data_IF_100565951265
#
_entry.id   IF_100565951265
#
_cell.length_a   1.000
_cell.length_b   1.000
_cell.length_c   1.000
_cell.angle_alpha   90.00
_cell.angle_beta   90.00
_cell.angle_gamma   90.00
#
_symmetry.space_group_name_H-M   'P 1'
#
loop_
_entity.id
_entity.type
_entity.pdbx_description
1 polymer ?
#
# COMPACT_ATOMS: atom_id res chain seq x y z
N UNK A 1 -13.03 -25.49 11.40
CA UNK A 1 -13.45 -25.27 9.89
C UNK A 1 -12.83 -26.50 9.37
N UNK A 2 -12.99 -27.34 8.28
CA UNK A 2 -11.89 -27.79 7.38
C UNK A 2 -12.27 -26.90 5.98
N UNK A 3 -11.02 -26.69 5.77
CA UNK A 3 -10.43 -25.62 4.90
C UNK A 3 -10.40 -26.73 3.65
N UNK A 4 -11.35 -26.97 2.34
CA UNK A 4 -11.58 -28.20 1.78
C UNK A 4 -10.49 -28.25 0.24
N UNK A 5 -9.99 -26.92 0.17
CA UNK A 5 -9.20 -26.59 -0.84
C UNK A 5 -8.26 -25.75 -0.68
N UNK A 6 -7.92 -25.22 0.52
CA UNK A 6 -6.63 -24.46 1.12
C UNK A 6 -5.69 -24.76 1.96
N UNK A 7 -4.66 -24.86 1.83
CA UNK A 7 -3.41 -24.41 0.73
C UNK A 7 -3.69 -25.08 -0.12
N UNK A 8 -3.45 -24.50 -1.00
CA UNK A 8 -2.62 -25.13 -2.05
C UNK A 8 -2.06 -26.34 -2.29
N UNK A 9 -2.42 -27.94 -2.91
CA UNK A 9 -1.49 -28.33 -2.99
C UNK A 9 0.10 -28.85 -3.69
N UNK A 10 0.09 -28.01 -5.05
CA UNK A 10 0.31 -27.50 -6.14
C UNK A 10 -0.11 -26.63 -6.55
N UNK A 11 -0.13 -25.41 -5.95
CA UNK A 11 0.39 -24.02 -6.90
C UNK A 11 0.59 -23.83 -7.87
N UNK A 12 0.10 -22.65 -9.04
CA UNK A 12 0.98 -22.40 -10.01
C UNK A 12 0.60 -21.00 -10.19
N UNK A 13 1.47 -20.07 -9.81
CA UNK A 13 1.44 -18.74 -9.93
C UNK A 13 1.48 -18.36 -11.29
N UNK A 14 1.32 -17.43 -11.78
CA UNK A 14 1.47 -16.63 -13.39
C UNK A 14 1.64 -14.78 -13.20
N UNK A 15 2.07 -14.03 -12.63
CA UNK A 15 2.40 -12.72 -12.25
C UNK A 15 1.90 -12.04 -13.81
N UNK A 16 2.33 -12.99 -14.84
CA UNK A 16 2.64 -11.83 -16.09
C UNK A 16 0.39 -12.23 -16.39
N UNK A 17 0.18 -13.35 -16.14
CA UNK A 17 -1.56 -13.38 -16.89
C UNK A 17 -2.24 -12.49 -15.83
N UNK A 18 -2.09 -12.18 -14.22
CA UNK A 18 -2.10 -11.36 -13.08
C UNK A 18 -2.05 -9.89 -13.88
N UNK A 19 -0.84 -9.59 -14.04
CA UNK A 19 -0.50 -8.23 -14.65
C UNK A 19 -1.75 -8.05 -15.88
N UNK A 20 -2.03 -8.96 -16.85
CA UNK A 20 -2.42 -8.80 -18.18
C UNK A 20 -3.75 -8.89 -17.84
N UNK A 21 -4.41 -9.55 -16.72
CA UNK A 21 -6.00 -9.74 -16.64
C UNK A 21 -6.05 -8.29 -15.90
N UNK A 22 -5.35 -7.24 -15.02
CA UNK A 22 -5.76 -6.23 -14.50
C UNK A 22 -5.81 -5.19 -15.35
N UNK A 23 -4.73 -5.14 -16.37
CA UNK A 23 -4.25 -4.25 -17.77
C UNK A 23 -5.60 -4.29 -18.86
N UNK A 24 -6.35 -5.41 -18.67
CA UNK A 24 -7.41 -5.56 -19.72
C UNK A 24 -6.53 -6.76 -20.84
N UNK A 25 -5.95 -6.75 -21.07
CA UNK A 25 -4.97 -7.43 -22.02
C UNK A 25 -5.31 -9.30 -22.37
N UNK A 26 -5.59 -9.51 -21.39
CA UNK A 26 -6.21 -10.89 -21.04
C UNK A 26 -7.84 -10.78 -20.43
N UNK A 27 -8.87 -11.98 -20.99
CA UNK A 27 -9.62 -11.95 -20.56
C UNK A 27 -10.02 -12.97 -18.95
N UNK A 28 -10.33 -13.53 -18.28
CA UNK A 28 -10.47 -14.55 -17.24
C UNK A 28 -12.32 -14.81 -16.71
N UNK A 29 -12.29 -15.49 -16.71
CA UNK A 29 -13.56 -16.24 -16.07
C UNK A 29 -13.36 -16.14 -14.51
N UNK A 30 -12.20 -16.16 -13.50
CA UNK A 30 -11.76 -16.10 -12.42
C UNK A 30 -10.74 -15.03 -12.36
N UNK A 31 -11.25 -13.91 -11.56
CA UNK A 31 -10.54 -12.58 -11.10
C UNK A 31 -9.46 -13.13 -10.60
N UNK A 32 -7.84 -12.88 -10.47
CA UNK A 32 -7.25 -13.00 -9.59
C UNK A 32 -6.97 -12.47 -8.09
N UNK A 33 -6.47 -12.86 -7.72
CA UNK A 33 -6.63 -12.45 -6.12
C UNK A 33 -5.67 -11.99 -5.89
N UNK A 34 -6.33 -10.16 -5.28
CA UNK A 34 -5.56 -9.44 -4.98
C UNK A 34 -5.67 -9.21 -3.46
N UNK A 35 -4.75 -8.95 -2.72
CA UNK A 35 -4.22 -8.71 -1.23
C UNK A 35 -3.14 -7.47 -0.96
N UNK A 36 -3.88 -5.75 -0.24
CA UNK A 36 -3.40 -5.19 0.22
C UNK A 36 -1.61 -5.54 1.06
N UNK A 37 -2.42 -5.78 2.64
CA UNK A 37 -1.43 -6.44 3.89
C UNK A 37 -2.24 -7.48 4.62
N UNK A 38 -1.54 -8.16 4.83
CA UNK A 38 -1.70 -9.18 5.59
C UNK A 38 -1.46 -9.37 7.42
N UNK A 39 -2.59 -8.54 7.97
CA UNK A 39 -1.99 -8.35 9.54
C UNK A 39 -1.64 -10.01 10.29
N UNK A 40 0.19 -9.85 10.58
CA UNK A 40 0.34 -10.36 11.55
C UNK A 40 -0.47 -12.00 11.98
N UNK A 41 -1.92 -11.20 12.63
CA UNK A 41 -2.94 -12.16 13.26
C UNK A 41 -3.67 -13.03 12.58
N UNK A 42 -3.85 -12.63 11.06
CA UNK A 42 -3.87 -13.74 10.08
C UNK A 42 -3.00 -14.43 9.52
N UNK A 43 -2.09 -13.94 9.35
CA UNK A 43 -0.95 -14.97 9.19
C UNK A 43 -0.26 -15.46 9.86
N UNK A 44 -0.02 -15.65 10.95
CA UNK A 44 0.57 -16.73 11.75
C UNK A 44 -0.20 -18.16 11.93
N UNK A 45 -2.14 -17.60 12.47
CA UNK A 45 -2.48 -18.91 12.24
C UNK A 45 -2.81 -19.87 11.12
N UNK A 46 -2.67 -19.09 9.64
CA UNK A 46 -2.35 -19.58 8.74
C UNK A 46 -0.87 -20.59 8.45
N UNK A 47 -0.20 -19.71 8.92
CA UNK A 47 1.36 -20.96 8.77
C UNK A 47 1.44 -21.82 9.43
N UNK A 48 1.22 -21.98 10.80
CA UNK A 48 1.13 -22.46 11.87
C UNK A 48 -0.02 -23.33 11.67
N UNK A 49 -0.83 -23.40 11.17
CA UNK A 49 -2.68 -24.22 11.51
C UNK A 49 -3.16 -24.97 9.95
N UNK A 50 -2.49 -24.24 9.31
CA UNK A 50 -2.95 -24.44 7.70
C UNK A 50 -1.82 -24.95 6.62
N UNK A 51 -0.75 -24.60 7.12
CA UNK A 51 0.78 -24.93 5.90
C UNK A 51 1.59 -25.69 6.63
N UNK A 52 1.21 -25.46 8.28
CA UNK A 52 2.27 -27.02 8.62
C UNK A 52 3.33 -26.08 9.31
N UNK A 53 3.73 -25.12 9.11
CA UNK A 53 4.70 -24.79 9.13
C UNK A 53 5.18 -24.08 10.59
N UNK A 54 6.41 -24.34 11.14
CA UNK A 54 6.71 -23.61 12.21
C UNK A 54 6.93 -21.99 12.19
N UNK A 55 6.14 -21.66 13.30
CA UNK A 55 6.21 -20.10 13.23
C UNK A 55 7.51 -19.37 13.72
N UNK A 56 8.27 -18.23 12.94
CA UNK A 56 9.38 -17.70 13.58
C UNK A 56 9.54 -16.46 13.59
N UNK A 57 9.40 -15.52 14.26
CA UNK A 57 9.01 -14.29 14.66
C UNK A 57 10.01 -13.51 13.63
N UNK A 58 9.65 -12.59 13.41
CA UNK A 58 10.45 -11.28 12.61
C UNK A 58 11.33 -10.55 13.67
N UNK A 59 12.89 -11.30 13.63
CA UNK A 59 14.16 -11.02 14.32
C UNK A 59 14.82 -9.62 14.05
N UNK A 60 16.21 -9.14 14.59
CA UNK A 60 16.98 -8.24 14.33
C UNK A 60 18.06 -8.62 13.15
N UNK A 61 18.31 -9.74 13.24
CA UNK A 61 19.20 -10.30 12.65
C UNK A 61 18.79 -10.92 10.71
N UNK A 62 19.83 -10.98 9.96
CA UNK A 62 19.42 -11.63 8.74
C UNK A 62 18.94 -12.94 8.47
N UNK A 63 19.59 -14.29 9.44
CA UNK A 63 19.05 -15.72 9.17
C UNK A 63 17.44 -15.74 10.11
N UNK A 64 17.19 -14.45 10.93
CA UNK A 64 16.14 -14.75 11.70
C UNK A 64 14.92 -13.83 10.72
N UNK A 65 15.15 -13.24 10.08
CA UNK A 65 14.36 -11.93 9.17
C UNK A 65 14.44 -13.23 7.43
N UNK A 66 15.27 -13.84 7.48
CA UNK A 66 15.24 -14.99 6.27
C UNK A 66 14.12 -16.05 6.42
N UNK A 67 13.82 -16.49 7.48
CA UNK A 67 13.78 -17.78 8.18
C UNK A 67 11.65 -17.07 8.09
N UNK A 68 11.44 -15.98 8.93
CA UNK A 68 10.10 -15.19 9.00
C UNK A 68 9.67 -14.91 7.25
N UNK A 69 10.53 -14.22 6.28
CA UNK A 69 10.35 -14.05 4.75
C UNK A 69 10.29 -15.50 4.29
N UNK A 70 10.38 -16.30 4.44
CA UNK A 70 10.27 -17.89 3.99
C UNK A 70 9.25 -18.49 4.38
N UNK A 71 7.97 -18.01 5.50
CA UNK A 71 6.55 -18.19 5.81
C UNK A 71 5.85 -17.36 5.44
N UNK A 72 6.71 -16.01 5.24
CA UNK A 72 5.10 -15.15 4.46
C UNK A 72 5.24 -15.41 2.81
N UNK A 73 6.23 -15.50 1.93
CA UNK A 73 6.51 -16.12 0.89
C UNK A 73 5.17 -17.95 0.87
N UNK A 74 5.76 -18.82 1.55
CA UNK A 74 4.69 -19.89 1.92
C UNK A 74 3.18 -19.40 2.06
N UNK A 75 2.89 -18.21 2.63
CA UNK A 75 2.05 -17.91 3.28
C UNK A 75 1.08 -17.23 1.43
N UNK A 76 1.56 -16.42 0.81
CA UNK A 76 1.24 -16.14 -0.64
C UNK A 76 1.08 -17.28 -1.46
N UNK A 77 1.73 -17.85 -1.59
CA UNK A 77 2.46 -19.22 -3.01
C UNK A 77 1.08 -20.29 -2.00
N UNK A 78 0.91 -20.53 -0.84
CA UNK A 78 0.47 -21.70 -0.61
C UNK A 78 -1.26 -21.13 -0.49
N UNK A 79 -1.77 -19.48 -0.38
CA UNK A 79 -3.11 -19.28 -0.11
C UNK A 79 -3.84 -18.92 -2.17
N UNK A 80 -2.57 -19.31 -3.06
CA UNK A 80 -3.06 -19.25 -4.51
C UNK A 80 -2.59 -17.36 -4.97
N UNK A 81 -2.27 -16.83 -4.52
CA UNK A 81 -1.81 -15.79 -5.04
C UNK A 81 -0.68 -15.76 -6.03
N UNK A 82 -0.95 -14.48 -6.90
CA UNK A 82 0.68 -14.75 -8.03
C UNK A 82 1.84 -13.92 -7.52
N UNK A 83 1.67 -13.40 -7.16
CA UNK A 83 2.68 -12.23 -6.27
C UNK A 83 2.91 -12.17 -4.99
N UNK A 84 3.85 -12.19 -4.29
CA UNK A 84 4.37 -11.58 -2.54
C UNK A 84 4.33 -9.73 -2.91
N UNK A 85 3.43 -9.56 -1.63
CA UNK A 85 3.48 -8.11 -1.46
C UNK A 85 4.39 -7.54 -0.61
N UNK A 86 5.41 -6.63 -0.22
CA UNK A 86 5.80 -6.23 0.90
C UNK A 86 6.39 -5.20 0.85
N UNK A 87 5.89 -4.25 1.66
CA UNK A 87 6.24 -2.15 1.54
C UNK A 87 7.42 -2.50 2.50
N UNK A 88 8.22 -1.45 2.49
CA UNK A 88 9.24 -0.85 3.12
C UNK A 88 9.77 0.82 2.67
N UNK A 89 9.46 1.68 3.67
CA UNK A 89 10.23 2.69 3.16
C UNK A 89 11.43 3.70 4.40
N UNK A 90 11.04 4.83 4.03
CA UNK A 90 12.31 5.77 5.01
C UNK A 90 11.35 5.75 6.43
N UNK A 91 11.87 5.64 7.46
CA UNK A 91 11.61 5.75 8.89
C UNK A 91 11.63 7.39 9.56
N UNK A 92 10.39 7.98 8.78
CA UNK A 92 10.17 9.73 9.18
C UNK A 92 9.50 9.59 10.57
N UNK A 93 10.32 10.45 11.66
CA UNK A 93 9.80 10.17 12.87
C UNK A 93 8.26 11.05 12.90
N UNK A 94 7.27 10.39 13.45
CA UNK A 94 6.21 11.19 13.26
C UNK A 94 5.78 10.95 15.39
N UNK A 95 4.46 11.22 15.20
CA UNK A 95 4.38 11.13 16.96
C UNK A 95 3.08 10.66 16.49
N UNK A 96 2.81 9.78 17.56
CA UNK A 96 1.79 8.46 17.74
C UNK A 96 1.17 8.27 18.66
N UNK A 97 -0.34 8.05 18.27
CA UNK A 97 -1.21 7.60 19.84
C UNK A 97 -1.34 6.29 19.78
N UNK A 98 -1.25 5.98 20.30
CA UNK A 98 -0.96 4.49 21.15
C UNK A 98 -3.05 3.81 21.81
N UNK A 99 -3.59 2.84 21.23
CA UNK A 99 -4.49 2.50 22.52
C UNK A 99 -4.64 0.73 22.53
N UNK A 100 -4.77 0.66 23.26
CA UNK A 100 -5.37 -1.19 23.16
C UNK A 100 -6.70 -1.46 22.25
N UNK A 101 -5.63 -2.59 21.05
CA UNK A 101 -6.78 -3.18 19.89
C UNK A 101 -8.27 -3.56 21.06
N UNK A 102 -9.08 -3.01 20.50
CA UNK A 102 -10.40 -3.39 21.01
C UNK A 102 -10.58 -5.21 20.76
N UNK A 103 -10.31 -5.20 19.15
CA UNK A 103 -10.94 -6.34 18.32
C UNK A 103 -10.21 -7.67 18.39
N UNK A 104 -8.89 -8.12 18.83
CA UNK A 104 -7.88 -9.03 19.08
C UNK A 104 -7.36 -9.49 20.46
N UNK A 105 -8.00 -8.94 21.81
CA UNK A 105 -7.78 -8.61 23.07
C UNK A 105 -6.71 -8.08 23.52
N UNK A 106 -6.55 -8.63 24.98
CA UNK A 106 -6.20 -7.09 25.71
C UNK A 106 -4.33 -6.72 25.49
N UNK A 107 -3.99 -7.51 24.79
CA UNK A 107 -2.31 -7.35 24.98
C UNK A 107 -1.55 -6.44 23.43
N UNK A 108 -2.53 -6.63 22.92
CA UNK A 108 -1.88 -5.82 21.39
C UNK A 108 -2.53 -4.15 21.53
N UNK A 109 -1.11 -3.54 21.06
CA UNK A 109 -1.64 -2.31 21.07
C UNK A 109 -1.67 -1.56 19.04
N UNK A 110 -2.80 -0.45 19.51
CA UNK A 110 -2.49 -0.19 17.92
C UNK A 110 -1.85 1.31 18.05
N UNK A 111 -1.26 1.73 16.71
CA UNK A 111 -0.64 3.01 16.67
C UNK A 111 -1.43 3.86 15.73
N UNK A 112 -1.37 4.65 15.88
CA UNK A 112 -1.94 5.89 14.49
C UNK A 112 -1.33 6.99 14.73
N UNK A 113 -0.76 7.64 13.53
CA UNK A 113 -0.64 9.17 13.88
C UNK A 113 -1.33 10.30 14.47
N UNK A 114 -0.72 10.83 15.37
CA UNK A 114 -1.33 12.11 15.76
C UNK A 114 -1.94 12.92 15.11
N UNK A 115 -3.18 13.88 15.23
CA UNK A 115 -3.84 14.41 14.11
C UNK A 115 -3.62 15.59 14.53
N UNK A 116 -2.68 16.11 15.54
CA UNK A 116 -2.79 17.52 16.46
C UNK A 116 -0.99 17.74 16.54
N UNK A 117 -0.38 17.49 16.60
CA UNK A 117 0.67 17.25 16.72
C UNK A 117 1.81 17.03 15.47
N UNK A 118 2.58 18.21 14.57
CA UNK A 118 3.67 17.66 13.96
C UNK A 118 4.93 17.82 14.32
N UNK A 119 5.56 18.19 13.63
CA UNK A 119 7.37 17.93 13.51
C UNK A 119 7.54 19.26 12.77
N UNK A 120 6.40 20.11 11.78
CA UNK A 120 7.09 21.05 11.22
C UNK A 120 5.84 22.18 10.96
N UNK A 121 6.57 23.09 11.86
CA UNK A 121 5.47 24.29 11.83
C UNK A 121 5.81 25.41 11.16
N UNK A 122 7.47 25.70 10.74
CA UNK A 122 7.85 26.75 10.26
C UNK A 122 8.88 26.14 9.26
N UNK A 123 9.25 27.25 8.49
CA UNK A 123 11.03 26.88 7.89
C UNK A 123 11.80 26.72 9.24
N UNK A 124 12.28 27.26 10.26
CA UNK A 124 13.22 26.74 11.15
C UNK A 124 12.86 25.23 11.21
N UNK A 125 11.93 24.83 11.58
CA UNK A 125 11.66 23.29 12.36
C UNK A 125 12.13 22.33 10.24
N UNK A 126 11.47 23.07 9.17
CA UNK A 126 12.10 22.28 8.41
C UNK A 126 13.65 21.94 7.72
N UNK A 127 14.02 23.10 8.32
CA UNK A 127 15.72 23.49 8.17
C UNK A 127 16.77 22.26 9.33
N UNK A 128 15.86 22.55 10.51
CA UNK A 128 16.30 21.10 11.68
C UNK A 128 15.90 20.24 11.49
N UNK A 129 14.41 19.92 10.57
CA UNK A 129 14.47 18.65 10.48
C UNK A 129 15.68 17.43 10.37
N UNK A 130 15.61 15.95 11.13
CA UNK A 130 16.61 15.10 11.17
C UNK A 130 16.31 13.90 10.04
N UNK A 131 16.17 14.60 8.27
CA UNK A 131 15.47 14.07 7.64
C UNK A 131 15.90 12.36 6.97
N UNK A 132 15.68 11.62 6.78
CA UNK A 132 16.05 10.42 6.50
C UNK A 132 17.16 10.52 5.67
N UNK A 133 18.18 9.19 5.69
CA UNK A 133 19.40 9.23 4.72
C UNK A 133 19.28 7.68 3.84
N UNK A 134 19.27 7.78 2.47
CA UNK A 134 19.24 6.50 1.69
C UNK A 134 19.96 5.52 2.35
N UNK A 135 21.15 5.94 3.07
CA UNK A 135 22.60 5.13 2.96
C UNK A 135 22.03 4.55 4.74
N UNK A 136 20.54 4.82 4.90
CA UNK A 136 20.90 3.96 6.30
C UNK A 136 19.64 2.89 6.12
N UNK A 137 18.89 2.98 4.97
CA UNK A 137 17.83 1.94 4.63
C UNK A 137 18.74 0.64 4.57
N UNK A 138 18.10 -0.89 5.16
CA UNK A 138 18.65 -1.64 4.63
C UNK A 138 17.58 -2.36 3.70
N UNK A 139 17.89 -2.56 2.88
CA UNK A 139 16.99 -3.37 1.94
C UNK A 139 17.25 -4.58 2.01
N UNK A 140 17.66 -5.57 3.16
CA UNK A 140 17.46 -7.28 2.99
C UNK A 140 16.23 -7.78 2.40
N UNK A 141 15.09 -7.13 3.33
CA UNK A 141 13.94 -7.64 3.19
C UNK A 141 13.47 -7.74 1.75
N UNK A 142 13.38 -6.97 1.08
CA UNK A 142 13.43 -6.50 -0.60
C UNK A 142 14.26 -7.46 -1.41
N UNK A 143 15.21 -7.62 -1.09
CA UNK A 143 16.58 -8.46 -1.91
C UNK A 143 15.95 -9.88 -1.89
N UNK A 144 15.68 -10.35 -0.20
CA UNK A 144 15.65 -11.13 -0.09
C UNK A 144 14.08 -11.81 -0.86
N UNK A 145 12.98 -11.40 -0.50
CA UNK A 145 11.59 -11.14 -1.46
C UNK A 145 11.76 -11.23 -2.88
N UNK A 146 12.23 -10.48 -3.01
CA UNK A 146 12.47 -10.35 -4.97
C UNK A 146 13.32 -11.28 -5.38
N UNK A 147 14.08 -12.07 -4.68
CA UNK A 147 15.27 -13.23 -5.07
C UNK A 147 14.96 -14.62 -5.04
N UNK A 148 13.94 -14.77 -3.87
CA UNK A 148 13.33 -15.93 -3.18
C UNK A 148 12.04 -16.76 -3.69
N UNK A 149 11.58 -16.21 -4.41
CA UNK A 149 9.52 -16.47 -5.34
C UNK A 149 9.86 -17.68 -5.69
N UNK A 150 8.34 -18.56 -5.55
CA UNK A 150 8.63 -19.41 -6.48
C UNK A 150 8.35 -19.42 -8.01
N UNK A 151 9.07 -20.10 -8.66
CA UNK A 151 8.81 -19.79 -10.16
C UNK A 151 7.11 -19.84 -10.59
N UNK A 152 7.13 -18.36 -11.40
CA UNK A 152 6.22 -17.72 -11.85
C UNK A 152 5.25 -16.76 -10.80
N UNK A 153 5.85 -16.91 -9.23
CA UNK A 153 5.72 -15.67 -8.92
C UNK A 153 6.56 -14.29 -8.98
N UNK A 154 5.57 -13.48 -8.56
CA UNK A 154 6.39 -12.28 -8.88
C UNK A 154 6.10 -10.86 -7.80
N UNK A 155 7.49 -10.52 -7.46
CA UNK A 155 6.71 -9.35 -6.24
C UNK A 155 6.42 -8.11 -7.11
N UNK A 156 5.82 -7.84 -5.55
CA UNK A 156 4.98 -6.11 -5.71
C UNK A 156 5.51 -5.24 -4.48
N UNK A 157 5.92 -4.45 -4.89
CA UNK A 157 6.25 -3.49 -3.54
C UNK A 157 6.11 -1.54 -3.66
N UNK A 158 6.33 -1.08 -3.29
CA UNK A 158 6.36 0.15 -3.07
C UNK A 158 7.19 0.77 -1.49
N UNK A 159 7.20 2.13 -1.81
CA UNK A 159 7.41 2.75 -0.09
C UNK A 159 6.26 2.81 0.84
N UNK A 160 6.46 2.09 2.08
CA UNK A 160 5.20 2.35 2.78
C UNK A 160 4.84 3.64 2.97
N UNK A 161 3.25 4.35 3.10
CA UNK A 161 3.08 5.62 2.87
C UNK A 161 3.31 6.61 1.58
N UNK A 162 2.72 7.27 1.45
CA UNK A 162 2.90 8.36 0.13
C UNK A 162 3.24 9.20 0.73
N UNK A 163 3.66 10.04 -0.39
CA UNK A 163 4.10 11.84 -0.17
C UNK A 163 3.12 12.32 0.73
N UNK A 164 1.55 12.48 0.36
CA UNK A 164 0.58 13.43 0.92
C UNK A 164 0.69 12.48 2.58
N UNK A 165 0.41 11.29 2.78
CA UNK A 165 1.15 10.75 4.11
C UNK A 165 1.73 11.22 4.85
N UNK A 166 2.62 10.96 4.55
CA UNK A 166 4.46 11.53 5.24
C UNK A 166 4.07 13.21 5.78
N UNK A 167 3.80 14.01 4.08
CA UNK A 167 3.77 15.28 4.82
C UNK A 167 2.56 15.39 5.79
N UNK A 168 1.10 14.97 5.56
CA UNK A 168 0.43 15.27 7.04
C UNK A 168 0.92 14.84 8.28
N UNK A 169 2.09 13.33 8.54
CA UNK A 169 2.30 13.15 9.42
C UNK A 169 2.92 14.17 9.78
N UNK A 170 4.08 14.95 8.90
CA UNK A 170 5.37 15.92 9.64
C UNK A 170 4.79 17.09 9.80
N UNK A 171 3.30 17.89 9.71
CA UNK A 171 3.18 18.83 9.69
C UNK A 171 1.91 18.55 11.21
N UNK A 172 1.48 17.03 10.96
CA UNK A 172 -0.23 16.93 11.58
C UNK A 172 -1.43 17.31 9.99
N UNK A 173 -2.10 16.33 10.53
CA UNK A 173 -3.53 16.97 9.45
C UNK A 173 -4.27 18.02 9.87
N UNK A 174 -4.17 18.49 11.02
CA UNK A 174 -4.70 20.28 11.15
C UNK A 174 -3.24 21.21 11.01
N UNK A 175 -2.55 20.61 11.55
CA UNK A 175 -1.41 21.76 11.06
C UNK A 175 -0.86 22.14 9.39
N UNK A 176 -1.10 20.40 8.86
CA UNK A 176 -1.14 20.62 6.76
C UNK A 176 -2.40 21.68 6.39
N UNK A 177 -3.74 21.47 7.12
CA UNK A 177 -4.86 22.70 7.08
C UNK A 177 -4.38 23.85 7.09
N UNK A 178 -4.03 24.42 8.38
CA UNK A 178 -3.64 25.64 8.31
C UNK A 178 -2.58 26.09 7.74
N UNK A 179 -1.42 24.90 7.28
CA UNK A 179 -0.24 25.44 6.58
C UNK A 179 -0.87 25.27 4.92
N UNK A 180 -1.08 25.09 4.30
CA UNK A 180 -1.90 24.64 2.53
C UNK A 180 -2.13 26.42 2.50
N UNK A 181 -2.92 27.17 3.69
CA UNK A 181 -3.34 28.71 3.54
C UNK A 181 -2.40 29.82 4.20
N UNK A 182 -1.70 29.47 5.08
CA UNK A 182 -0.72 30.49 5.54
C UNK A 182 0.63 30.49 5.16
N UNK A 183 1.04 29.05 5.01
CA UNK A 183 2.66 28.66 4.39
C UNK A 183 2.75 28.19 3.40
N UNK A 184 1.84 28.12 2.04
CA UNK A 184 1.68 26.78 1.04
C UNK A 184 3.77 27.09 0.43
N UNK A 185 4.44 27.98 0.58
CA UNK A 185 5.64 27.28 -0.03
C UNK A 185 6.34 26.39 0.71
N UNK A 186 6.59 26.49 2.38
CA UNK A 186 6.71 25.80 3.38
C UNK A 186 6.53 24.29 3.01
N UNK A 187 4.70 24.16 2.48
CA UNK A 187 3.72 22.73 1.70
C UNK A 187 4.99 22.37 0.78
N UNK A 188 5.48 23.27 0.13
CA UNK A 188 5.57 22.65 -0.81
C UNK A 188 7.13 21.94 -0.77
N UNK A 189 7.77 22.81 -0.17
CA UNK A 189 9.28 22.62 0.08
C UNK A 189 9.26 21.46 0.86
N UNK A 190 8.17 20.58 1.95
CA UNK A 190 8.29 19.30 2.48
C UNK A 190 7.75 18.57 1.67
N UNK A 191 6.77 18.94 0.67
CA UNK A 191 6.71 17.60 -0.01
C UNK A 191 7.55 17.41 -1.12
N UNK A 192 7.96 18.47 -1.80
CA UNK A 192 9.56 18.37 -2.32
C UNK A 192 10.22 17.05 -1.82
N UNK A 193 10.46 17.84 -0.97
CA UNK A 193 11.70 17.23 0.18
C UNK A 193 11.14 16.02 0.14
N UNK A 194 10.23 15.59 0.82
CA UNK A 194 9.70 13.85 0.99
C UNK A 194 9.84 13.27 -0.50
N UNK A 195 9.17 13.99 -1.92
CA UNK A 195 9.10 13.20 -2.78
C UNK A 195 10.50 13.01 -3.25
N UNK A 196 11.53 13.92 -3.38
CA UNK A 196 12.49 13.73 -3.71
C UNK A 196 13.69 12.41 -2.96
N UNK A 197 13.09 12.10 -1.58
CA UNK A 197 13.76 11.07 -0.76
C UNK A 197 12.85 9.71 -1.86
N UNK A 198 11.11 9.65 -1.50
CA UNK A 198 11.00 8.54 -2.14
C UNK A 198 11.10 8.27 -3.84
N UNK A 199 11.50 9.03 -4.73
CA UNK A 199 12.07 9.03 -5.60
C UNK A 199 13.20 8.37 -5.87
N UNK A 200 14.25 8.62 -4.90
CA UNK A 200 15.42 7.95 -5.02
C UNK A 200 15.41 6.44 -4.44
N UNK A 201 14.42 6.44 -3.85
CA UNK A 201 13.76 4.81 -3.34
C UNK A 201 13.31 3.85 -4.59
N UNK A 202 12.52 4.45 -4.98
CA UNK A 202 11.67 4.28 -6.17
C UNK A 202 12.84 3.49 -7.22
N UNK A 203 13.42 4.57 -7.53
CA UNK A 203 14.90 3.92 -8.49
C UNK A 203 15.59 2.81 -8.51
N UNK A 204 16.46 2.75 -6.73
CA UNK A 204 16.17 1.81 -6.46
C UNK A 204 15.60 0.60 -6.41
N UNK A 205 14.12 0.45 -6.31
CA UNK A 205 13.08 -0.40 -6.06
C UNK A 205 12.57 -1.21 -7.89
N UNK A 206 12.80 -0.31 -8.59
CA UNK A 206 12.57 -0.25 -9.83
C UNK A 206 13.91 -1.45 -10.29
N UNK A 207 14.93 -1.28 -9.80
CA UNK A 207 15.98 -2.15 -10.30
C UNK A 207 16.16 -3.68 -9.46
N UNK A 208 15.00 -4.35 -9.20
CA UNK A 208 15.13 -5.28 -8.18
C UNK A 208 14.24 -6.19 -9.04
N UNK A 209 15.00 -7.60 -9.05
CA UNK A 209 14.37 -8.77 -9.74
C UNK A 209 13.28 -9.38 -9.48
N UNK A 210 12.66 -9.85 -10.36
CA UNK A 210 10.98 -10.66 -10.33
C UNK A 210 10.31 -8.92 -10.01
N UNK A 211 10.65 -7.69 -9.76
CA UNK A 211 9.22 -7.08 -9.67
C UNK A 211 8.23 -6.87 -10.86
N UNK A 212 7.07 -6.85 -10.38
CA UNK A 212 5.91 -6.72 -11.37
C UNK A 212 5.21 -5.77 -11.33
N UNK A 213 5.30 -5.21 -10.27
CA UNK A 213 3.74 -3.77 -9.74
C UNK A 213 5.52 -3.01 -8.84
N UNK A 214 4.78 -1.80 -9.24
CA UNK A 214 5.26 -1.17 -8.28
C UNK A 214 2.95 -0.43 -7.47
N UNK A 215 3.07 -0.70 -5.88
CA UNK A 215 1.72 -0.41 -5.82
C UNK A 215 2.08 0.60 -4.24
N UNK A 216 2.09 1.70 -4.60
CA UNK A 216 2.19 2.58 -3.22
C UNK A 216 0.73 2.57 -2.80
N UNK A 217 0.53 2.94 -1.42
CA UNK A 217 -0.94 3.76 -0.72
C UNK A 217 -0.31 5.27 -0.62
N UNK A 218 -1.08 6.04 -0.45
CA UNK A 218 -1.29 7.39 -0.14
C UNK A 218 -2.45 7.77 0.01
N UNK A 219 -3.17 8.10 1.41
CA UNK A 219 -4.50 7.75 1.87
C UNK A 219 -5.27 9.57 1.70
N UNK A 220 -5.68 9.51 0.64
CA UNK A 220 -5.70 11.33 0.43
C UNK A 220 -6.92 11.71 0.49
N UNK A 221 -8.34 10.58 0.79
CA UNK A 221 -9.63 10.51 0.82
C UNK A 221 -10.03 10.37 2.33
N UNK A 222 -11.36 11.07 2.57
CA UNK A 222 -12.08 10.95 3.85
C UNK A 222 -13.66 10.66 3.16
N UNK A 223 -14.50 10.36 3.96
CA UNK A 223 -16.18 10.06 3.60
C UNK A 223 -16.84 10.62 2.52
N UNK A 224 -16.62 11.83 2.86
CA UNK A 224 -16.95 13.27 2.18
C UNK A 224 -16.55 13.79 0.89
N UNK A 225 -15.27 13.66 0.91
CA UNK A 225 -14.31 14.23 -0.11
C UNK A 225 -12.91 13.80 0.08
N UNK A 226 -11.87 14.70 -0.84
CA UNK A 226 -10.33 14.32 -0.33
C UNK A 226 -9.79 15.36 0.94
N UNK A 227 -9.44 14.93 1.71
CA UNK A 227 -8.53 15.69 2.86
C UNK A 227 -8.46 16.75 2.83
N UNK A 228 -7.93 17.76 2.24
CA UNK A 228 -7.53 18.77 1.51
C UNK A 228 -8.23 19.59 0.24
N UNK A 229 -7.92 20.52 -0.03
CA UNK A 229 -8.52 20.79 -1.40
C UNK A 229 -8.17 19.69 -2.93
N UNK A 230 -8.88 19.68 -3.60
CA UNK A 230 -8.76 18.86 -5.19
C UNK A 230 -7.25 19.78 -5.80
N UNK A 231 -7.33 20.82 -5.06
CA UNK A 231 -6.54 22.27 -6.16
C UNK A 231 -4.91 21.64 -5.42
N UNK A 232 -5.16 21.59 -4.08
CA UNK A 232 -3.59 21.38 -3.23
C UNK A 232 -3.15 19.95 -3.96
N UNK A 233 -3.86 19.27 -3.36
CA UNK A 233 -3.82 18.06 -3.89
C UNK A 233 -2.66 17.86 -5.54
N UNK A 234 -3.19 18.25 -6.60
CA UNK A 234 -3.00 18.24 -7.33
C UNK A 234 -1.65 19.57 -7.99
N UNK A 235 -1.94 20.79 -6.87
CA UNK A 235 -0.45 21.89 -6.25
C UNK A 235 0.52 20.70 -5.85
N UNK A 236 0.92 19.92 -5.12
CA UNK A 236 1.40 19.58 -4.14
C UNK A 236 2.15 18.05 -4.27
N UNK A 237 0.67 17.17 -4.53
CA UNK A 237 1.14 15.80 -4.10
C UNK A 237 0.66 15.00 -5.46
N UNK A 238 -0.19 15.34 -6.05
CA UNK A 238 -0.18 14.63 -7.47
C UNK A 238 1.11 14.84 -8.37
N UNK A 239 1.58 15.79 -8.72
CA UNK A 239 2.63 15.63 -9.60
C UNK A 239 3.81 14.45 -8.97
N UNK A 240 3.99 14.16 -7.83
CA UNK A 240 5.01 12.96 -7.32
C UNK A 240 4.20 11.65 -7.94
N UNK A 241 3.12 11.74 -8.04
CA UNK A 241 2.71 10.10 -8.12
C UNK A 241 3.11 9.81 -9.58
N UNK A 242 2.77 11.54 -10.20
CA UNK A 242 3.27 11.40 -11.82
C UNK A 242 4.31 10.95 -12.30
N UNK A 243 5.15 11.29 -10.99
CA UNK A 243 6.43 11.48 -11.57
C UNK A 243 6.94 9.57 -11.44
N UNK A 244 6.27 8.95 -9.99
CA UNK A 244 6.56 7.70 -9.82
C UNK A 244 5.67 7.06 -10.72
N UNK A 245 4.82 7.15 -11.49
CA UNK A 245 4.02 6.22 -12.20
C UNK A 245 4.32 6.75 -13.30
N UNK A 246 4.98 7.50 -13.90
CA UNK A 246 6.47 7.52 -15.52
C UNK A 246 7.50 6.54 -15.79
N UNK A 247 7.82 6.64 -14.43
CA UNK A 247 9.07 6.15 -14.06
C UNK A 247 8.85 4.55 -13.69
N UNK A 248 7.94 3.98 -13.44
CA UNK A 248 7.32 2.47 -13.32
C UNK A 248 7.39 2.23 -14.97
N UNK A 249 6.66 2.84 -15.66
CA UNK A 249 6.41 3.02 -16.76
C UNK A 249 7.53 2.54 -17.67
N UNK A 250 8.43 3.75 -17.66
CA UNK A 250 9.80 3.61 -17.83
C UNK A 250 10.44 2.14 -18.49
N UNK A 251 9.96 1.43 -17.10
CA UNK A 251 10.40 0.39 -17.14
C UNK A 251 9.66 -0.93 -17.65
N UNK A 252 8.12 -0.40 -18.08
CA UNK A 252 7.13 -1.40 -18.78
C UNK A 252 6.73 -1.87 -17.52
N UNK A 253 6.61 -1.49 -16.27
CA UNK A 253 5.55 -1.73 -15.41
C UNK A 253 4.16 -1.32 -15.01
N UNK A 254 3.84 -1.56 -14.29
CA UNK A 254 2.02 -1.15 -14.12
C UNK A 254 2.12 -0.30 -12.74
N UNK A 255 1.66 0.66 -12.70
CA UNK A 255 2.00 1.78 -11.23
C UNK A 255 0.03 1.70 -10.65
N UNK A 256 0.15 0.79 -9.55
CA UNK A 256 -1.36 0.50 -8.85
C UNK A 256 -1.32 1.62 -7.65
N UNK A 257 -2.74 2.10 -7.13
CA UNK A 257 -2.41 3.14 -6.62
C UNK A 257 -3.80 2.42 -5.04
N UNK A 258 -3.09 2.28 -4.04
CA UNK A 258 -4.42 2.10 -2.48
C UNK A 258 -4.64 3.58 -2.07
N UNK A 259 -5.56 4.27 -2.17
CA UNK A 259 -6.22 5.24 -1.62
C UNK A 259 -7.52 5.13 -0.87
N UNK A 260 -7.39 5.15 0.54
CA UNK A 260 -8.98 5.11 1.02
C UNK A 260 -9.81 6.38 0.79
N UNK A 261 -10.67 6.03 1.16
CA UNK A 261 -11.75 7.22 1.17
C UNK A 261 -12.34 7.97 -0.55
N UNK A 262 -12.70 8.98 0.07
CA UNK A 262 -13.71 9.42 -1.74
C UNK A 262 -12.74 9.97 -2.06
N UNK A 263 -12.16 9.89 -3.55
CA UNK A 263 -11.72 10.69 -4.15
C UNK A 263 -12.17 11.17 -5.87
N UNK A 264 -13.33 10.86 -5.84
CA UNK A 264 -14.00 11.42 -6.74
C UNK A 264 -13.75 12.51 -7.77
N UNK A 265 -13.91 13.26 -6.74
CA UNK A 265 -13.20 14.89 -7.39
C UNK A 265 -11.30 15.31 -8.01
N UNK A 266 -10.51 14.15 -8.10
CA UNK A 266 -9.37 13.63 -8.46
C UNK A 266 -9.19 12.55 -9.77
N UNK A 267 -10.60 11.69 -9.58
CA UNK A 267 -10.16 10.41 -10.43
C UNK A 267 -9.83 10.89 -11.84
N UNK A 268 -10.31 12.09 -12.37
CA UNK A 268 -9.82 12.19 -13.96
C UNK A 268 -8.77 12.42 -13.60
N UNK A 269 -7.82 13.25 -12.96
CA UNK A 269 -6.76 13.43 -12.62
C UNK A 269 -5.36 12.04 -12.19
N UNK A 270 -5.71 11.73 -11.66
CA UNK A 270 -4.88 10.34 -11.31
C UNK A 270 -5.53 9.08 -12.51
N UNK A 271 -6.44 9.23 -13.40
CA UNK A 271 -6.34 8.14 -14.77
C UNK A 271 -5.55 8.88 -15.89
N UNK A 272 -5.81 10.12 -15.41
CA UNK A 272 -5.27 10.90 -17.21
C UNK A 272 -3.77 11.65 -17.06
N UNK A 273 -3.86 12.22 -16.33
CA UNK A 273 -2.53 12.80 -15.25
C UNK A 273 -1.35 11.87 -15.01
N UNK A 274 -1.93 11.73 -13.77
CA UNK A 274 -0.86 10.91 -13.34
C UNK A 274 -1.07 9.46 -13.81
N UNK A 275 -1.85 8.73 -14.38
CA UNK A 275 -1.48 7.42 -15.18
C UNK A 275 -1.71 6.16 -14.29
N UNK A 276 -2.44 6.49 -13.30
CA UNK A 276 -2.17 5.36 -13.01
C UNK A 276 -2.71 3.76 -13.39
N UNK A 277 -2.54 2.28 -13.08
CA UNK A 277 -2.97 1.27 -13.78
C UNK A 277 -4.13 0.88 -13.32
N UNK A 278 -4.19 1.12 -11.92
CA UNK A 278 -5.52 0.39 -10.86
C UNK A 278 -5.57 1.08 -9.63
N UNK A 279 -6.85 0.92 -9.05
CA UNK A 279 -7.08 1.35 -7.78
C UNK A 279 -7.65 0.94 -7.02
N UNK A 280 -6.92 0.31 -5.73
CA UNK A 280 -7.57 0.17 -4.42
C UNK A 280 -7.56 1.30 -3.27
N UNK A 281 -8.32 1.22 -2.62
CA UNK A 281 -9.59 0.67 -1.89
C UNK A 281 -11.09 0.99 -2.14
N UNK A 282 -12.02 -0.19 -1.78
CA UNK A 282 -13.81 0.76 -2.33
C UNK A 282 -14.09 0.34 -0.68
N UNK A 283 -14.94 1.36 -0.81
CA UNK A 283 -15.67 1.72 0.76
C UNK A 283 -16.86 1.67 0.44
N UNK A 284 -18.02 0.88 0.44
CA UNK A 284 -19.46 0.83 -0.42
C UNK A 284 -20.37 1.87 0.48
N UNK A 285 -20.14 2.69 1.68
CA UNK A 285 -20.79 3.67 2.04
C UNK A 285 -20.49 4.85 1.13
N UNK A 286 -19.11 4.65 0.48
CA UNK A 286 -18.66 5.73 -0.20
C UNK A 286 -18.84 5.64 -1.86
N UNK A 287 -18.39 4.78 -2.17
CA UNK A 287 -18.94 4.08 -3.58
C UNK A 287 -18.67 2.54 -4.01
N UNK A 288 -19.51 1.61 -3.61
CA UNK A 288 -19.67 0.54 -3.98
C UNK A 288 -18.54 -0.04 -5.50
N UNK A 289 -17.70 -0.98 -5.15
CA UNK A 289 -16.73 -1.25 -6.06
C UNK A 289 -17.76 -1.59 -7.46
N UNK A 290 -18.42 -1.93 -7.67
CA UNK A 290 -19.43 -1.76 -8.76
C UNK A 290 -20.02 -0.93 -9.57
N UNK A 291 -20.27 0.21 -8.66
CA UNK A 291 -20.46 1.83 -9.26
C UNK A 291 -18.97 2.18 -9.98
N UNK A 292 -18.07 2.00 -9.31
CA UNK A 292 -16.73 2.54 -9.66
C UNK A 292 -16.36 1.64 -10.64
N UNK A 293 -16.72 0.38 -10.71
CA UNK A 293 -16.59 -0.30 -12.17
C UNK A 293 -17.07 0.37 -13.47
N UNK A 294 -18.72 0.23 -12.98
CA UNK A 294 -19.16 0.82 -14.29
C UNK A 294 -19.24 2.19 -14.57
N UNK A 295 -18.39 3.07 -13.71
CA UNK A 295 -18.03 4.63 -14.14
C UNK A 295 -16.69 4.55 -14.69
N UNK A 296 -15.63 4.10 -14.50
CA UNK A 296 -13.84 3.93 -14.43
C UNK A 296 -14.09 2.78 -15.08
N UNK A 297 -14.28 1.75 -15.02
CA UNK A 297 -13.74 0.27 -15.48
C UNK A 297 -13.29 0.25 -16.89
N UNK A 298 -13.98 0.98 -17.46
CA UNK A 298 -12.90 0.59 -19.12
C UNK A 298 -11.60 1.23 -19.12
N UNK A 299 -10.97 2.30 -18.42
CA UNK A 299 -10.34 3.33 -18.34
C UNK A 299 -9.27 2.83 -17.14
N UNK A 300 -9.21 2.06 -15.81
CA UNK A 300 -8.65 1.45 -14.99
C UNK A 300 -9.03 0.54 -14.26
N UNK A 301 -7.73 -0.37 -13.93
CA UNK A 301 -8.06 -1.70 -13.09
C UNK A 301 -8.78 -1.27 -11.89
N UNK A 302 -9.57 -1.73 -11.33
CA UNK A 302 -10.05 -2.10 -9.89
C UNK A 302 -9.76 -3.46 -8.66
N UNK A 303 -9.15 -2.47 -7.94
CA UNK A 303 -8.56 -4.13 -7.24
C UNK A 303 -9.50 -4.14 -5.64
N UNK A 304 -9.61 -5.16 -5.40
CA UNK A 304 -10.43 -5.31 -4.33
C UNK A 304 -11.51 -5.18 -4.70
N UNK A 305 -12.35 -4.88 -3.62
CA UNK A 305 -13.95 -4.76 -3.57
C UNK A 305 -15.10 -5.39 -2.31
N UNK A 306 -14.19 -6.15 -1.97
CA UNK A 306 -15.26 -6.70 -0.32
C UNK A 306 -15.10 -5.74 0.79
N UNK A 307 -16.24 -5.14 1.25
CA UNK A 307 -15.86 -3.65 2.12
C UNK A 307 -15.55 -4.59 3.18
N UNK A 308 -14.42 -3.69 4.01
CA UNK A 308 -14.04 -4.13 4.96
C UNK A 308 -14.98 -4.48 6.53
N UNK A 309 -15.74 -3.90 6.62
CA UNK A 309 -17.23 -3.65 7.51
C UNK A 309 -17.93 -5.40 7.36
N UNK A 310 -17.65 -5.92 6.42
CA UNK A 310 -18.77 -7.14 5.93
C UNK A 310 -17.25 -7.74 6.57
N UNK A 311 -16.07 -8.16 5.72
CA UNK A 311 -15.13 -8.88 5.67
C UNK A 311 -14.93 -9.13 7.70
N UNK A 312 -14.58 -7.74 8.30
CA UNK A 312 -14.65 -8.26 9.70
C UNK A 312 -16.56 -8.35 10.52
N UNK A 313 -17.04 -8.42 9.87
CA UNK A 313 -18.76 -8.63 10.39
C UNK A 313 -18.92 -10.62 10.73
N UNK A 314 -19.63 -10.70 11.58
CA UNK A 314 -20.11 -11.79 12.79
C UNK A 314 -20.45 -13.21 11.54
N UNK A 315 -20.71 -12.67 10.63
CA UNK A 315 -20.36 -14.37 10.07
C UNK A 315 -20.23 -14.54 8.43
N UNK A 316 -19.53 -15.57 8.29
CA UNK A 316 -18.80 -15.74 6.77
C UNK A 316 -19.72 -15.71 5.79
N UNK A 317 -21.47 -16.30 6.03
CA UNK A 317 -22.05 -15.62 5.44
C UNK A 317 -22.74 -15.05 4.95
N UNK A 318 -22.63 -13.78 5.43
CA UNK A 318 -22.27 -12.43 4.86
C UNK A 318 -21.51 -11.87 3.73
N UNK A 319 -20.27 -12.40 3.79
CA UNK A 319 -19.29 -12.38 3.07
C UNK A 319 -19.03 -12.88 1.95
N UNK A 320 -19.89 -14.16 1.79
CA UNK A 320 -20.34 -15.00 0.87
C UNK A 320 -21.38 -14.63 0.01
N UNK A 321 -22.53 -13.33 0.54
CA UNK A 321 -23.55 -12.85 -0.03
C UNK A 321 -23.40 -11.35 -0.69
N UNK A 322 -22.38 -11.32 -0.28
CA UNK A 322 -21.63 -9.34 -0.58
C UNK A 322 -21.08 -10.19 -2.19
#
# INVERSE_FOLDING_TARGET
MEWKHLPLRNPQPDVNRFVDVLLGRKKTNRPPLVEYIVDEHVYRPVVTGLLGREWVPYGDDHPSRAAFLDNFIALWHGMGYDFVRYEQGYAFPGFHISAKDPVVGSEKMRSWADEHQGHIASWEDFERFPWPRFEDIDFFNLDYLSTHLPEGMGFITSHGGGVFEHVSFLFSIEGLWMAVCEQPDLVKAVADRVGELMERYYRHLLDLPNLAVIFPGDDMGYKTGTLISPDDLRRYFLPWHKRFAAMTHEKGLPYFLHSCGNLIDIMDDLIDDVRIDGKHSFEDIILPVQDFQQRFGDRIACLGGVDLNILAGPSPEAVRQH
#
